data_IF_959920841231
#
_entry.id   IF_959920841231
#
_cell.length_a   1.000
_cell.length_b   1.000
_cell.length_c   1.000
_cell.angle_alpha   90.00
_cell.angle_beta   90.00
_cell.angle_gamma   90.00
#
_symmetry.space_group_name_H-M   'P 1'
#
loop_
_entity.id
_entity.type
_entity.pdbx_description
1 polymer ?
#
# COMPACT_ATOMS: atom_id res chain seq x y z
N UNK A 1 -12.59 -10.29 30.14
CA UNK A 1 -11.38 -10.83 30.31
C UNK A 1 -10.50 -10.47 28.96
N UNK A 2 -9.78 -9.47 29.47
CA UNK A 2 -9.25 -8.68 28.61
C UNK A 2 -8.08 -9.56 27.57
N UNK A 3 -8.79 -8.96 26.67
CA UNK A 3 -7.30 -9.20 25.20
C UNK A 3 -6.18 -7.88 24.96
N UNK A 4 -5.52 -8.18 25.78
CA UNK A 4 -4.26 -7.20 25.89
C UNK A 4 -3.61 -6.53 24.18
N UNK A 5 -3.61 -7.94 23.60
CA UNK A 5 -3.43 -8.16 21.89
C UNK A 5 -4.14 -7.20 20.98
N UNK A 6 -5.33 -6.70 21.14
CA UNK A 6 -5.92 -5.80 20.69
C UNK A 6 -5.95 -4.17 21.22
N UNK A 7 -4.57 -3.90 21.51
CA UNK A 7 -4.31 -2.58 22.32
C UNK A 7 -2.51 -2.60 21.84
N UNK A 8 -2.25 -3.30 20.98
CA UNK A 8 -0.66 -3.13 20.75
C UNK A 8 -0.91 -1.84 19.87
N UNK A 9 0.37 -0.97 19.86
CA UNK A 9 0.26 -0.07 18.63
C UNK A 9 1.07 -0.67 17.91
N UNK A 10 1.05 0.19 16.68
CA UNK A 10 0.71 -0.45 15.00
C UNK A 10 2.43 -1.10 14.55
N UNK A 11 3.52 0.04 15.99
CA UNK A 11 5.06 -0.44 15.30
C UNK A 11 5.15 -1.97 16.09
N UNK A 12 4.79 -1.89 17.16
CA UNK A 12 5.10 -3.34 17.81
C UNK A 12 4.35 -4.54 17.09
N UNK A 13 3.28 -4.41 16.49
CA UNK A 13 2.09 -5.34 15.54
C UNK A 13 3.14 -5.46 14.13
N UNK A 14 4.14 -4.34 13.37
CA UNK A 14 5.12 -4.50 13.00
C UNK A 14 6.78 -5.53 13.14
N UNK A 15 7.00 -5.38 14.32
CA UNK A 15 7.86 -5.81 15.02
C UNK A 15 7.65 -7.24 14.97
N UNK A 16 6.39 -7.93 15.43
CA UNK A 16 6.09 -8.89 15.86
C UNK A 16 5.81 -9.62 14.63
N UNK A 17 5.09 -9.09 13.06
CA UNK A 17 5.47 -9.71 11.66
C UNK A 17 7.24 -9.90 11.32
N UNK A 18 8.23 -8.67 11.58
CA UNK A 18 9.36 -8.67 11.05
C UNK A 18 9.93 -9.92 12.39
N UNK A 19 9.73 -10.33 13.34
CA UNK A 19 10.13 -11.75 14.26
C UNK A 19 9.72 -12.79 13.71
N UNK A 20 8.46 -12.47 13.35
CA UNK A 20 7.44 -14.42 12.79
C UNK A 20 8.35 -14.61 11.64
N UNK A 21 8.32 -13.14 10.40
CA UNK A 21 9.10 -13.99 9.34
C UNK A 21 10.81 -13.73 9.03
N UNK A 22 11.31 -13.49 10.49
CA UNK A 22 12.75 -13.38 10.40
C UNK A 22 13.23 -12.30 9.19
N UNK A 23 12.73 -10.97 9.07
CA UNK A 23 12.82 -9.91 8.20
C UNK A 23 13.80 -9.32 8.91
N UNK A 24 15.21 -9.16 8.22
CA UNK A 24 16.37 -8.33 8.79
C UNK A 24 15.87 -7.26 8.66
N UNK A 25 16.67 -5.94 9.09
CA UNK A 25 16.69 -4.45 9.41
C UNK A 25 17.05 -4.10 7.91
N UNK A 26 18.27 -4.79 7.20
CA UNK A 26 18.71 -4.24 5.87
C UNK A 26 17.10 -4.67 4.98
N UNK A 27 16.69 -5.62 4.81
CA UNK A 27 15.69 -5.99 4.06
C UNK A 27 14.39 -5.41 3.76
N UNK A 28 13.81 -4.58 5.29
CA UNK A 28 13.49 -3.98 5.34
C UNK A 28 13.85 -2.25 4.90
N UNK A 29 15.25 -2.19 5.08
CA UNK A 29 15.46 -1.34 4.83
C UNK A 29 15.92 -0.87 3.34
N UNK A 30 15.92 -1.65 2.51
CA UNK A 30 16.02 -2.15 1.02
C UNK A 30 14.71 -1.34 0.21
N UNK A 31 13.76 -2.09 1.46
CA UNK A 31 12.36 -2.28 0.66
C UNK A 31 11.83 -0.51 0.35
N UNK A 32 12.59 -0.07 1.54
CA UNK A 32 12.39 1.07 1.82
C UNK A 32 12.75 2.69 0.95
N UNK A 33 13.81 2.19 0.58
CA UNK A 33 14.68 2.49 -0.24
C UNK A 33 14.35 2.61 -1.70
N UNK A 34 14.13 1.39 -2.14
CA UNK A 34 12.97 1.08 -3.33
C UNK A 34 11.93 1.46 -3.39
N UNK A 35 10.44 2.30 -2.17
CA UNK A 35 10.07 2.79 -2.16
C UNK A 35 10.12 4.42 -2.74
N UNK A 36 11.02 5.30 -1.84
CA UNK A 36 11.63 6.61 -1.80
C UNK A 36 11.91 6.51 -3.29
N UNK A 37 13.11 5.55 -4.10
CA UNK A 37 13.40 5.63 -5.35
C UNK A 37 12.06 5.62 -6.39
N UNK A 38 11.05 4.72 -6.23
CA UNK A 38 10.47 4.69 -7.16
C UNK A 38 9.52 6.43 -7.12
N UNK A 39 8.95 6.57 -6.31
CA UNK A 39 8.43 7.98 -5.82
C UNK A 39 9.28 9.19 -6.31
N UNK A 40 10.62 9.10 -6.44
CA UNK A 40 11.33 10.37 -6.40
C UNK A 40 11.40 10.38 -8.22
N UNK A 41 11.48 8.87 -8.57
CA UNK A 41 11.04 8.86 -10.03
C UNK A 41 9.86 9.06 -10.84
N UNK A 42 8.67 9.09 -10.34
CA UNK A 42 7.62 9.17 -10.83
C UNK A 42 7.04 10.40 -10.50
N UNK A 43 7.58 11.19 -9.82
CA UNK A 43 7.59 12.88 -9.11
C UNK A 43 8.21 13.71 -10.15
N UNK A 44 9.34 13.58 -10.62
CA UNK A 44 10.18 14.15 -11.71
C UNK A 44 9.89 13.57 -13.01
N UNK A 45 8.70 12.24 -13.08
CA UNK A 45 8.32 12.35 -14.96
C UNK A 45 6.67 12.74 -14.56
N UNK A 46 6.31 13.48 -13.49
CA UNK A 46 5.12 14.53 -13.30
C UNK A 46 3.92 12.86 -13.32
N UNK A 47 4.05 12.16 -12.71
CA UNK A 47 3.30 10.91 -12.85
C UNK A 47 1.80 11.06 -11.95
N UNK A 48 1.86 11.71 -10.57
CA UNK A 48 1.13 12.63 -9.99
C UNK A 48 0.33 13.96 -10.16
N UNK A 49 0.86 14.35 -11.23
CA UNK A 49 -0.13 15.49 -11.74
C UNK A 49 -1.25 15.59 -11.92
N UNK A 50 -1.97 14.07 -12.68
CA UNK A 50 -3.63 14.11 -12.82
C UNK A 50 -4.06 13.38 -11.34
N UNK A 51 -3.10 13.52 -10.53
CA UNK A 51 -3.93 12.75 -9.05
C UNK A 51 -3.90 14.31 -7.93
N UNK A 52 -2.96 14.61 -7.79
CA UNK A 52 -2.51 15.47 -6.82
C UNK A 52 -3.68 17.03 -7.17
N UNK A 53 -4.55 16.94 -6.48
CA UNK A 53 -5.47 18.41 -6.29
C UNK A 53 -4.52 19.35 -5.76
N UNK A 54 -4.38 20.42 -5.89
CA UNK A 54 -3.72 21.67 -5.26
C UNK A 54 -4.89 22.57 -4.23
N UNK A 55 -4.41 22.32 -2.90
CA UNK A 55 -5.28 22.59 -1.76
C UNK A 55 -4.23 23.52 -0.77
N UNK A 56 -4.46 25.13 -0.79
CA UNK A 56 -3.76 25.73 -0.23
C UNK A 56 -2.39 26.24 -0.63
N UNK A 57 -2.18 26.19 -1.76
CA UNK A 57 -0.74 26.24 -2.19
C UNK A 57 -0.36 25.18 -2.86
N UNK A 58 -0.28 24.12 -1.44
CA UNK A 58 0.48 22.68 -1.31
C UNK A 58 0.03 21.64 -2.48
N UNK A 59 0.79 21.30 -3.58
CA UNK A 59 0.58 21.00 -5.37
C UNK A 59 1.27 19.42 -5.42
N UNK A 60 2.06 19.09 -4.73
CA UNK A 60 2.74 18.13 -3.84
C UNK A 60 2.99 17.53 -3.04
N UNK A 61 3.26 15.53 -2.80
CA UNK A 61 3.85 14.84 -1.58
C UNK A 61 4.87 15.52 -1.22
N UNK A 62 4.62 16.22 0.32
CA UNK A 62 5.82 16.59 0.59
C UNK A 62 7.06 15.42 1.25
N UNK A 63 6.65 13.96 1.47
CA UNK A 63 6.95 12.79 2.37
C UNK A 63 8.20 12.38 1.37
N UNK A 64 8.42 12.59 0.08
CA UNK A 64 9.45 12.36 -1.03
C UNK A 64 10.92 12.87 -0.63
N UNK A 65 11.78 11.81 -0.27
CA UNK A 65 12.90 11.91 0.44
C UNK A 65 14.15 11.40 -0.53
N UNK A 66 14.47 12.04 -1.96
CA UNK A 66 15.32 11.52 -3.01
C UNK A 66 16.92 11.36 -2.47
N UNK A 67 17.05 11.47 -1.38
CA UNK A 67 18.55 11.36 -1.03
C UNK A 67 18.56 10.14 -0.07
N UNK A 68 17.03 9.38 0.16
CA UNK A 68 17.07 8.03 0.76
C UNK A 68 18.40 7.04 0.23
N UNK A 69 18.75 6.61 1.32
CA UNK A 69 20.54 5.42 1.01
C UNK A 69 20.28 4.61 2.19
N UNK A 70 21.48 3.80 2.26
CA UNK A 70 21.44 3.15 3.31
C UNK A 70 22.44 3.86 4.19
N UNK A 71 23.05 4.25 4.13
CA UNK A 71 23.89 4.99 5.29
C UNK A 71 23.14 6.09 6.09
N UNK A 72 22.05 6.35 4.98
CA UNK A 72 21.49 7.51 6.27
C UNK A 72 20.52 6.98 6.99
N UNK A 73 19.68 5.08 6.69
CA UNK A 73 18.69 4.42 7.36
C UNK A 73 19.65 3.61 8.41
N UNK A 74 21.02 3.11 8.14
CA UNK A 74 21.71 2.67 9.39
C UNK A 74 21.48 3.88 10.38
N UNK A 75 21.58 4.83 10.31
CA UNK A 75 21.95 6.04 11.57
C UNK A 75 20.77 6.22 12.33
N UNK A 76 19.33 5.67 11.65
CA UNK A 76 18.20 5.69 12.85
C UNK A 76 18.13 5.07 14.00
N UNK A 77 17.49 5.61 14.71
CA UNK A 77 17.36 4.50 15.92
C UNK A 77 15.62 3.85 15.72
N UNK A 78 16.02 2.55 16.59
CA UNK A 78 15.04 1.58 16.45
C UNK A 78 13.76 2.61 17.11
N UNK A 79 12.67 2.60 16.81
CA UNK A 79 11.41 3.28 17.17
C UNK A 79 10.34 2.64 17.77
N UNK A 80 10.60 0.97 18.28
CA UNK A 80 9.53 0.65 18.95
C UNK A 80 9.54 -0.23 20.22
N UNK A 81 10.74 -0.94 19.54
CA UNK A 81 11.31 -2.04 20.40
C UNK A 81 12.75 -1.66 20.11
N UNK A 82 13.33 -1.44 21.96
CA UNK A 82 14.79 -1.69 21.71
C UNK A 82 15.62 -2.52 21.21
N UNK A 83 15.28 -3.93 21.40
CA UNK A 83 15.65 -5.10 20.37
C UNK A 83 15.10 -5.71 19.06
N UNK A 84 14.03 -4.64 18.90
CA UNK A 84 13.67 -4.41 17.51
C UNK A 84 14.33 -4.50 15.45
N UNK A 85 13.65 -4.03 15.08
CA UNK A 85 14.42 -3.97 13.45
C UNK A 85 13.76 -2.68 12.78
N UNK A 86 12.79 -2.75 13.35
CA UNK A 86 11.60 -1.10 12.32
C UNK A 86 12.37 0.22 13.18
N UNK A 87 12.43 1.12 12.06
CA UNK A 87 12.76 2.32 12.43
C UNK A 87 11.57 3.40 11.64
N UNK A 88 12.24 4.80 11.87
CA UNK A 88 11.16 5.72 11.46
C UNK A 88 11.41 5.50 10.01
N UNK A 89 12.41 5.28 9.28
CA UNK A 89 12.52 5.04 8.07
C UNK A 89 12.01 4.73 7.15
N UNK A 90 11.56 2.80 8.12
CA UNK A 90 11.42 1.80 7.58
C UNK A 90 9.50 1.73 7.79
N UNK A 91 8.36 2.54 8.02
CA UNK A 91 7.58 2.93 8.54
C UNK A 91 6.91 3.82 7.64
N UNK A 92 5.68 4.22 7.18
CA UNK A 92 4.63 5.24 7.08
C UNK A 92 4.66 6.17 7.85
N UNK A 93 5.19 7.54 7.54
CA UNK A 93 5.00 8.50 8.47
C UNK A 93 3.84 9.08 9.24
N UNK A 94 3.78 9.65 10.21
CA UNK A 94 1.80 10.04 10.37
C UNK A 94 1.87 10.95 9.47
N UNK A 95 0.91 11.10 8.69
CA UNK A 95 0.41 12.26 7.43
C UNK A 95 -1.14 12.54 7.85
N UNK A 96 -0.77 13.46 7.40
CA UNK A 96 -2.20 14.46 6.68
C UNK A 96 -2.21 14.17 5.36
N UNK A 97 -4.06 14.27 4.92
CA UNK A 97 -4.38 13.89 3.66
C UNK A 97 -5.80 13.33 3.48
N UNK A 98 -6.45 13.71 2.27
CA UNK A 98 -7.30 13.49 2.22
C UNK A 98 -7.28 12.65 0.62
N UNK A 99 -8.42 11.66 0.09
CA UNK A 99 -8.51 11.34 -1.53
C UNK A 99 -10.00 11.08 -1.43
N UNK A 100 -10.51 11.71 -2.91
CA UNK A 100 -11.62 11.42 -3.57
C UNK A 100 -11.74 10.16 -4.66
N UNK A 101 -12.46 8.91 -4.54
CA UNK A 101 -12.83 8.30 -5.81
C UNK A 101 -14.21 8.47 -5.77
N UNK A 102 -14.56 8.78 -7.25
CA UNK A 102 -15.76 8.05 -7.64
C UNK A 102 -16.17 6.98 -7.92
N UNK A 103 -17.58 6.64 -7.49
CA UNK A 103 -17.69 5.00 -8.07
C UNK A 103 -19.06 5.39 -7.80
N UNK A 104 -19.54 4.85 -9.19
CA UNK A 104 -20.73 4.75 -9.74
C UNK A 104 -21.34 3.27 -10.77
N UNK A 105 -22.56 2.88 -11.12
CA UNK A 105 -22.87 2.20 -11.71
C UNK A 105 -22.53 2.86 -13.68
N UNK A 106 -21.73 1.31 -14.08
CA UNK A 106 -21.50 1.49 -15.58
C UNK A 106 -22.29 2.36 -16.38
N UNK A 107 -23.70 2.49 -16.60
CA UNK A 107 -24.92 2.90 -16.72
C UNK A 107 -24.53 4.16 -16.79
N UNK A 108 -24.66 4.73 -15.28
CA UNK A 108 -24.54 6.27 -14.97
C UNK A 108 -23.18 6.89 -15.61
N UNK A 109 -22.53 6.21 -15.66
CA UNK A 109 -21.03 6.58 -16.08
C UNK A 109 -21.22 7.11 -17.14
N UNK A 110 -21.65 6.41 -18.50
CA UNK A 110 -21.84 6.31 -19.29
C UNK A 110 -22.79 7.44 -20.01
N UNK A 111 -24.23 7.38 -19.36
CA UNK A 111 -24.98 8.95 -19.24
C UNK A 111 -24.87 9.82 -19.17
N UNK A 112 -23.58 10.28 -18.32
CA UNK A 112 -23.16 11.45 -18.22
C UNK A 112 -21.59 12.09 -18.79
N UNK A 113 -21.13 11.13 -19.64
CA UNK A 113 -20.03 11.19 -20.26
C UNK A 113 -18.67 10.69 -19.64
N UNK A 114 -19.18 10.17 -17.94
CA UNK A 114 -17.54 10.07 -17.22
C UNK A 114 -17.17 9.35 -17.77
N UNK A 115 -15.52 9.73 -17.43
CA UNK A 115 -14.53 8.66 -18.23
C UNK A 115 -14.41 7.83 -16.88
N UNK A 116 -14.49 6.59 -17.27
CA UNK A 116 -14.28 5.10 -16.69
C UNK A 116 -12.64 5.17 -17.04
N UNK A 117 -12.12 4.38 -15.40
CA UNK A 117 -10.67 4.60 -15.38
C UNK A 117 -10.63 3.34 -15.23
N UNK A 118 -11.52 2.34 -14.27
CA UNK A 118 -11.64 1.10 -14.70
C UNK A 118 -12.67 0.40 -13.55
N UNK A 119 -13.22 -0.77 -13.83
CA UNK A 119 -14.16 -1.47 -13.33
C UNK A 119 -13.78 -2.43 -12.33
N UNK A 120 -14.83 -2.07 -10.90
CA UNK A 120 -14.38 -2.97 -9.34
C UNK A 120 -14.84 -4.37 -9.75
N UNK A 121 -14.04 -5.57 -10.21
CA UNK A 121 -14.62 -7.02 -9.85
C UNK A 121 -15.10 -7.26 -8.84
N UNK A 122 -14.53 -6.98 -7.37
CA UNK A 122 -14.42 -7.99 -6.27
C UNK A 122 -13.93 -6.99 -4.84
N UNK A 123 -14.46 -7.03 -4.33
CA UNK A 123 -13.82 -6.56 -2.80
C UNK A 123 -13.84 -7.87 -1.55
N UNK A 124 -13.16 -7.83 -0.93
CA UNK A 124 -12.81 -8.61 0.21
C UNK A 124 -12.09 -8.28 1.27
N UNK A 125 -12.92 -8.52 2.61
CA UNK A 125 -11.75 -8.19 3.40
C UNK A 125 -11.43 -9.86 4.51
N UNK A 126 -10.59 -9.80 5.47
CA UNK A 126 -10.65 -10.90 6.34
C UNK A 126 -9.97 -10.37 7.33
N UNK A 127 -9.92 -11.34 8.18
CA UNK A 127 -9.33 -11.42 10.07
C UNK A 127 -8.19 -12.11 9.94
N UNK A 128 -7.21 -11.25 11.08
CA UNK A 128 -6.09 -12.29 11.35
C UNK A 128 -6.10 -11.81 12.99
N UNK A 129 -4.92 -12.25 13.58
CA UNK A 129 -4.20 -12.44 14.69
C UNK A 129 -3.90 -10.61 14.75
N UNK A 130 -4.53 -9.96 16.18
CA UNK A 130 -4.30 -8.53 16.04
C UNK A 130 -2.90 -7.88 16.64
N UNK A 131 -2.28 -9.17 16.95
CA UNK A 131 -0.58 -8.40 16.72
C UNK A 131 -0.12 -8.83 15.87
N UNK A 132 -0.61 -9.33 14.65
CA UNK A 132 -0.05 -9.77 13.76
C UNK A 132 -1.02 -8.89 12.38
N UNK A 133 -1.85 -7.95 12.88
CA UNK A 133 -2.65 -6.83 11.69
C UNK A 133 -2.10 -6.82 10.44
N UNK A 134 -0.88 -6.48 10.74
CA UNK A 134 0.23 -6.07 9.26
C UNK A 134 -0.14 -7.76 8.55
N UNK A 135 -0.34 -8.42 8.81
CA UNK A 135 -0.90 -9.92 7.36
C UNK A 135 -2.48 -9.76 6.89
N UNK A 136 -2.63 -8.97 7.54
CA UNK A 136 -4.71 -8.83 7.02
C UNK A 136 -4.51 -8.61 5.22
N UNK A 137 -4.16 -7.94 4.40
CA UNK A 137 -3.93 -8.18 3.41
C UNK A 137 -3.46 -9.52 2.54
N UNK A 138 -3.06 -10.28 3.33
CA UNK A 138 -2.72 -11.85 2.60
C UNK A 138 -4.40 -12.46 2.48
N UNK A 139 -5.01 -12.39 3.49
CA UNK A 139 -6.00 -13.11 3.57
C UNK A 139 -7.39 -13.02 2.70
N UNK A 140 -7.13 -11.25 3.16
CA UNK A 140 -8.26 -10.61 2.19
C UNK A 140 -8.12 -11.13 0.46
N UNK A 141 -6.69 -10.67 0.06
CA UNK A 141 -6.42 -10.92 -1.02
C UNK A 141 -6.68 -12.22 -1.51
N UNK A 142 -6.37 -13.07 -0.79
CA UNK A 142 -6.77 -14.83 -1.54
C UNK A 142 -8.07 -14.98 -1.87
N UNK A 143 -9.05 -13.97 -0.68
CA UNK A 143 -10.46 -14.45 -1.10
C UNK A 143 -11.11 -13.20 -2.07
N UNK A 144 -10.26 -12.33 -2.59
CA UNK A 144 -10.79 -11.55 -3.56
C UNK A 144 -10.62 -12.53 -4.92
N UNK A 145 -9.12 -12.97 -4.77
CA UNK A 145 -8.76 -13.38 -5.98
C UNK A 145 -9.54 -14.69 -6.46
N UNK A 146 -10.16 -15.46 -5.24
CA UNK A 146 -10.46 -16.64 -5.41
C UNK A 146 -12.20 -16.33 -5.68
N UNK A 147 -12.78 -15.29 -5.68
CA UNK A 147 -14.07 -14.39 -5.99
C UNK A 147 -14.37 -13.72 -7.10
N UNK A 148 -13.23 -13.60 -7.97
CA UNK A 148 -12.62 -13.14 -8.95
C UNK A 148 -12.36 -14.26 -10.00
N UNK A 149 -12.00 -15.23 -9.36
CA UNK A 149 -11.70 -16.36 -10.51
C UNK A 149 -10.21 -16.25 -10.97
N UNK A 150 -9.28 -15.88 -10.13
CA UNK A 150 -7.96 -15.28 -10.48
C UNK A 150 -6.81 -15.68 -9.48
N UNK A 151 -5.82 -16.12 -9.97
CA UNK A 151 -4.70 -16.62 -9.73
C UNK A 151 -3.61 -15.02 -9.49
N UNK A 152 -2.92 -15.08 -8.45
CA UNK A 152 -1.95 -13.92 -8.37
C UNK A 152 -0.92 -13.86 -9.70
N UNK A 153 -0.66 -14.23 -10.42
CA UNK A 153 0.03 -14.50 -11.54
C UNK A 153 -0.77 -13.27 -13.07
N UNK A 154 -2.32 -13.61 -12.76
CA UNK A 154 -2.91 -13.10 -13.79
C UNK A 154 -3.29 -11.16 -13.27
N UNK A 155 -2.80 -11.00 -11.92
CA UNK A 155 -2.54 -9.69 -11.67
C UNK A 155 -1.64 -9.33 -11.89
N UNK A 156 -1.80 -7.75 -12.87
CA UNK A 156 -0.27 -6.96 -13.26
C UNK A 156 -0.26 -5.97 -12.15
N UNK A 157 -0.61 -5.46 -12.04
CA UNK A 157 -0.28 -4.34 -10.91
C UNK A 157 -0.74 -4.17 -9.58
N UNK A 158 0.23 -4.08 -8.35
CA UNK A 158 -0.83 -4.21 -7.16
C UNK A 158 -0.03 -2.99 -6.47
N UNK A 159 -0.95 -2.43 -5.57
CA UNK A 159 -1.10 -1.47 -4.92
C UNK A 159 -1.33 -1.74 -3.79
N UNK A 160 0.10 -2.58 -3.10
CA UNK A 160 0.02 -2.67 -1.36
C UNK A 160 0.48 -1.58 -0.61
N UNK A 161 -0.33 -1.42 0.27
CA UNK A 161 -0.41 -0.19 1.57
C UNK A 161 0.82 -0.63 2.26
N UNK A 162 2.03 0.70 2.33
CA UNK A 162 3.29 -0.19 3.11
C UNK A 162 3.08 0.73 4.16
N UNK A 163 2.54 0.36 5.42
CA UNK A 163 2.58 0.72 6.37
C UNK A 163 3.35 0.36 7.33
N UNK A 164 4.56 -0.71 6.76
CA UNK A 164 5.85 -1.30 7.44
C UNK A 164 6.24 -1.81 6.14
N UNK A 165 7.38 -1.56 6.40
CA UNK A 165 8.83 -2.21 5.24
C UNK A 165 8.18 -3.99 5.91
N UNK A 166 8.39 -4.16 6.92
CA UNK A 166 7.96 -5.90 7.33
C UNK A 166 7.09 -6.13 7.13
N UNK A 167 5.71 -5.63 7.22
CA UNK A 167 4.37 -5.69 7.21
C UNK A 167 4.35 -6.05 5.23
N UNK A 168 4.97 -5.04 4.60
CA UNK A 168 4.73 -5.30 3.39
C UNK A 168 5.58 -6.57 2.55
N UNK A 169 7.17 -6.45 2.72
CA UNK A 169 7.62 -7.78 2.94
C UNK A 169 7.12 -9.19 3.04
N UNK A 170 6.34 -9.13 4.46
CA UNK A 170 5.28 -10.56 4.64
C UNK A 170 4.93 -10.76 3.95
N UNK A 171 3.29 -9.90 3.39
CA UNK A 171 2.73 -9.70 2.23
C UNK A 171 3.09 -10.21 0.73
N UNK A 172 4.34 -9.81 0.74
CA UNK A 172 4.73 -9.97 -0.92
C UNK A 172 5.28 -11.29 -0.80
N UNK A 173 6.08 -12.20 0.16
CA UNK A 173 6.48 -13.91 0.68
C UNK A 173 4.79 -14.75 0.34
N UNK A 174 3.97 -14.10 0.91
CA UNK A 174 2.36 -15.27 1.06
C UNK A 174 2.15 -15.22 0.16
N UNK A 175 2.03 -14.36 -0.61
CA UNK A 175 1.42 -13.69 -1.91
C UNK A 175 1.88 -14.25 -3.03
N UNK A 176 3.11 -14.18 -2.73
CA UNK A 176 4.28 -14.66 -3.85
C UNK A 176 3.82 -13.63 -4.91
N UNK A 177 4.14 -12.74 -4.80
CA UNK A 177 4.03 -11.11 -5.54
C UNK A 177 5.38 -10.78 -6.09
N UNK A 178 5.72 -11.07 -7.35
CA UNK A 178 6.59 -9.90 -8.27
C UNK A 178 6.59 -8.98 -7.50
N UNK A 179 7.47 -8.50 -6.94
CA UNK A 179 8.26 -7.44 -6.72
C UNK A 179 8.37 -6.04 -7.77
N UNK A 180 7.88 -6.29 -9.45
CA UNK A 180 8.26 -5.40 -10.27
C UNK A 180 6.62 -4.65 -10.30
N UNK A 181 5.88 -5.97 -9.71
CA UNK A 181 4.35 -5.46 -10.03
C UNK A 181 3.91 -4.21 -9.29
N UNK A 182 4.62 -4.16 -7.66
CA UNK A 182 4.25 -3.30 -6.56
C UNK A 182 4.43 -2.34 -6.81
N UNK A 183 3.34 -1.44 -6.30
CA UNK A 183 3.90 0.25 -5.79
C UNK A 183 4.70 0.86 -6.79
N UNK A 184 3.94 1.12 -8.12
CA UNK A 184 5.17 1.29 -9.38
C UNK A 184 5.82 2.91 -9.34
N UNK A 185 4.85 3.59 -8.78
CA UNK A 185 5.05 4.84 -8.40
C UNK A 185 5.27 5.06 -6.81
N UNK A 186 6.25 3.87 -6.32
CA UNK A 186 6.42 4.33 -4.84
C UNK A 186 5.42 3.82 -3.98
N UNK A 187 5.22 4.01 -2.72
CA UNK A 187 3.71 3.36 -1.64
C UNK A 187 4.32 4.24 -0.50
N UNK A 188 3.46 3.94 0.72
CA UNK A 188 3.14 5.07 1.92
C UNK A 188 4.66 5.19 2.50
N UNK A 189 5.58 4.61 2.94
CA UNK A 189 7.02 4.79 2.63
C UNK A 189 7.65 6.08 2.74
N UNK A 190 6.88 6.28 1.07
CA UNK A 190 7.73 7.78 0.72
C UNK A 190 6.54 8.89 0.65
N UNK A 191 5.26 8.37 0.44
CA UNK A 191 3.99 8.93 0.23
C UNK A 191 2.89 9.48 1.29
N UNK A 192 3.26 8.78 2.64
CA UNK A 192 2.58 8.45 3.49
C UNK A 192 1.50 7.60 3.05
N UNK A 193 0.45 7.81 4.93
CA UNK A 193 -0.44 6.94 4.97
C UNK A 193 -1.94 7.82 5.92
N UNK A 194 -2.51 8.67 5.15
CA UNK A 194 -3.30 9.27 5.95
C UNK A 194 -4.65 8.14 6.12
N UNK A 195 -4.51 7.28 7.37
CA UNK A 195 -5.89 6.32 7.49
C UNK A 195 -6.96 6.60 6.86
N UNK A 196 -7.79 7.44 6.88
CA UNK A 196 -9.02 7.49 6.14
C UNK A 196 -8.76 8.29 4.48
N UNK A 197 -7.77 8.19 4.07
CA UNK A 197 -7.61 8.35 2.50
C UNK A 197 -6.75 7.16 2.07
N UNK A 198 -6.27 6.20 2.45
CA UNK A 198 -5.27 5.29 1.63
C UNK A 198 -6.07 4.68 0.85
N UNK A 199 -7.51 4.05 1.43
CA UNK A 199 -7.99 3.16 0.59
C UNK A 199 -8.49 3.54 -0.59
N UNK A 200 -8.89 5.11 -0.98
CA UNK A 200 -9.53 5.83 -2.27
C UNK A 200 -7.96 5.85 -2.85
N UNK A 201 -6.93 6.16 -2.30
CA UNK A 201 -5.62 6.68 -2.66
C UNK A 201 -4.88 5.54 -3.55
N UNK A 202 -4.81 3.91 -3.42
CA UNK A 202 -4.24 3.01 -3.60
C UNK A 202 -5.41 2.54 -4.38
N UNK A 203 -6.65 2.67 -4.16
CA UNK A 203 -7.54 2.34 -5.61
C UNK A 203 -7.65 3.18 -6.81
N UNK A 204 -7.48 4.40 -6.84
CA UNK A 204 -7.24 5.16 -7.84
C UNK A 204 -6.18 5.53 -8.52
N UNK A 205 -4.89 4.89 -7.46
CA UNK A 205 -3.70 4.62 -8.16
C UNK A 205 -3.62 3.82 -9.18
N UNK A 206 -4.09 2.54 -8.44
CA UNK A 206 -4.06 1.30 -9.29
C UNK A 206 -4.95 1.07 -10.33
N UNK A 207 -6.29 1.76 -10.48
CA UNK A 207 -6.86 2.26 -11.80
C UNK A 207 -5.94 3.20 -12.83
N UNK A 208 -5.49 3.90 -12.54
CA UNK A 208 -4.86 5.19 -13.41
C UNK A 208 -3.27 4.32 -13.80
N UNK A 209 -2.85 3.58 -12.77
CA UNK A 209 -1.51 2.59 -13.52
C UNK A 209 -2.30 1.68 -14.68
N UNK A 210 -3.52 1.21 -14.49
CA UNK A 210 -3.65 0.40 -15.39
C UNK A 210 -3.98 1.10 -16.88
N UNK A 211 -4.32 2.09 -16.75
CA UNK A 211 -4.62 2.67 -18.00
C UNK A 211 -2.82 3.12 -18.55
N UNK A 212 -2.44 3.61 -17.58
CA UNK A 212 -0.79 3.92 -17.79
C UNK A 212 0.05 3.03 -18.44
N UNK A 213 -0.14 1.54 -17.93
CA UNK A 213 0.75 0.76 -18.29
C UNK A 213 0.05 -0.13 -19.44
N UNK A 214 -1.43 0.18 -19.72
CA UNK A 214 -1.86 -0.95 -21.05
C UNK A 214 -1.76 -2.33 -19.93
N UNK A 215 -2.59 -2.08 -18.91
CA UNK A 215 -2.57 -3.40 -18.06
C UNK A 215 -3.86 -3.76 -17.61
N UNK A 216 -4.38 -5.02 -17.79
CA UNK A 216 -5.39 -5.58 -17.44
C UNK A 216 -6.33 -5.76 -16.09
N UNK A 217 -5.73 -6.35 -14.81
CA UNK A 217 -6.09 -6.39 -13.68
C UNK A 217 -5.17 -5.73 -12.97
N UNK A 218 -5.01 -5.05 -11.42
CA UNK A 218 -5.01 -4.24 -10.42
C UNK A 218 -5.87 -4.98 -9.32
N UNK A 219 -4.41 -5.33 -8.23
CA UNK A 219 -5.06 -5.61 -6.86
C UNK A 219 -4.31 -4.36 -6.07
N UNK A 220 -5.51 -3.88 -5.33
CA UNK A 220 -5.29 -2.55 -4.63
C UNK A 220 -5.76 -3.51 -2.56
N UNK A 221 -5.15 -3.65 -1.53
CA UNK A 221 -4.75 -3.83 -0.84
C UNK A 221 -4.13 -3.18 0.81
N UNK A 222 -4.48 -3.43 1.96
CA UNK A 222 -4.33 -2.95 2.88
C UNK A 222 -4.23 -3.57 3.87
N UNK A 223 -3.48 -3.50 5.21
CA UNK A 223 -4.10 -3.97 6.29
C UNK A 223 -4.99 -3.01 7.20
N UNK A 224 -6.07 -3.18 7.93
CA UNK A 224 -6.52 -2.12 9.09
C UNK A 224 -6.47 -2.99 10.49
N UNK A 225 -6.28 -1.89 11.39
CA UNK A 225 -6.13 -1.83 13.01
C UNK A 225 -6.91 -3.27 13.37
N UNK A 226 -6.39 -3.86 14.18
CA UNK A 226 -6.99 -5.06 15.03
C UNK A 226 -7.20 -6.11 14.47
N UNK A 227 -6.35 -6.57 13.62
CA UNK A 227 -6.30 -7.45 12.96
C UNK A 227 -6.92 -7.93 11.83
N UNK A 228 -6.90 -6.93 10.78
CA UNK A 228 -8.36 -7.19 9.66
C UNK A 228 -7.40 -6.77 8.47
N UNK A 229 -8.15 -7.21 7.41
CA UNK A 229 -7.43 -6.04 5.85
C UNK A 229 -8.12 -6.65 4.70
N UNK A 230 -8.51 -5.61 3.44
CA UNK A 230 -9.12 -5.14 2.29
C UNK A 230 -8.11 -5.53 1.68
N UNK A 231 -8.97 -6.35 0.59
CA UNK A 231 -8.86 -6.37 -1.37
C UNK A 231 -9.62 -5.72 -1.94
N UNK A 232 -9.10 -5.19 -3.03
CA UNK A 232 -10.39 -5.07 -4.32
C UNK A 232 -9.67 -4.95 -5.18
N UNK A 233 -9.66 -5.86 -6.32
CA UNK A 233 -9.70 -6.12 -7.50
C UNK A 233 -10.41 -5.10 -8.12
N UNK A 234 -9.46 -4.75 -9.54
CA UNK A 234 -9.88 -4.12 -10.54
C UNK A 234 -9.36 -4.10 -12.02
N UNK A 235 -10.26 -4.16 -13.05
CA UNK A 235 -10.01 -4.49 -14.55
C UNK A 235 -10.56 -3.21 -15.06
N UNK A 236 -8.59 -3.04 -16.28
CA UNK A 236 -9.33 -2.08 -17.10
C UNK A 236 -10.57 -2.14 -17.88
N UNK A 237 -10.71 -0.68 -18.68
CA UNK A 237 -11.99 -0.58 -19.57
C UNK A 237 -11.86 -0.88 -20.82
N UNK A 238 -10.41 -0.41 -20.91
CA UNK A 238 -9.75 -0.61 -22.55
C UNK A 238 -9.81 -2.25 -22.99
#
# INVERSE_FOLDING_TARGET
KNNPHLYFSMGITAENVAKKYQLTRKEQQDFAISSQQKATEADSKGNFKKEITTVNGCSRDEGIRPNTNQEVLDKLKLAFDESGTVTAGTSSPLTDGAATTLICEEKFAKDNNLDILARIITTSVDGCEPELMGLGPIGASQKALKRANLSIEDIDIVELNEAFASQSLACIRDLNIDRKKINLDGGAIALGHPLGATGARITGKAAELLRRENKKYALATQCIGWGMGIATIIESTN
#
